data_IF_274208334065
#
_entry.id   IF_274208334065
#
_cell.length_a   1.000
_cell.length_b   1.000
_cell.length_c   1.000
_cell.angle_alpha   90.00
_cell.angle_beta   90.00
_cell.angle_gamma   90.00
#
_symmetry.space_group_name_H-M   'P 1'
#
loop_
_entity.id
_entity.type
_entity.pdbx_description
1 polymer ?
#
# COMPACT_ATOMS: atom_id res chain seq x y z
N UNK A 1 -5.74 14.01 -19.03
CA UNK A 1 -6.33 14.31 -18.05
C UNK A 1 -6.47 13.96 -16.56
N UNK A 2 -5.63 14.42 -15.41
CA UNK A 2 -5.64 14.05 -13.63
C UNK A 2 -7.14 14.09 -13.66
N UNK A 3 -7.88 13.33 -13.32
CA UNK A 3 -9.22 13.76 -12.60
C UNK A 3 -8.87 13.77 -10.81
N UNK A 4 -8.87 14.58 -10.08
CA UNK A 4 -9.31 14.29 -8.66
C UNK A 4 -10.66 13.18 -8.48
N UNK A 5 -9.75 12.46 -7.83
CA UNK A 5 -10.70 11.18 -7.26
C UNK A 5 -11.43 11.91 -5.70
N UNK A 6 -12.79 11.39 -6.16
CA UNK A 6 -14.33 12.47 -5.76
C UNK A 6 -14.78 11.01 -4.06
N UNK A 7 -13.79 10.75 -3.99
CA UNK A 7 -13.90 9.35 -2.66
C UNK A 7 -13.99 10.21 -1.26
N UNK A 8 -15.15 9.82 -0.70
CA UNK A 8 -15.43 10.74 0.87
C UNK A 8 -14.93 9.89 1.57
N UNK A 9 -15.16 8.22 1.59
CA UNK A 9 -15.27 7.45 2.85
C UNK A 9 -14.11 6.05 2.27
N UNK A 10 -14.05 5.56 3.57
CA UNK A 10 -12.87 4.23 3.31
C UNK A 10 -11.68 5.16 3.14
N UNK A 11 -10.86 6.60 3.86
CA UNK A 11 -9.70 6.82 3.24
C UNK A 11 -9.08 6.08 3.98
N UNK A 12 -7.59 6.31 3.55
CA UNK A 12 -6.42 5.68 3.74
C UNK A 12 -5.19 6.31 4.37
N UNK A 13 -4.19 6.56 5.33
CA UNK A 13 -3.56 7.34 5.46
C UNK A 13 -2.12 6.57 4.92
N UNK A 14 -1.77 7.50 3.67
CA UNK A 14 -1.04 7.16 2.68
C UNK A 14 0.38 8.27 3.62
N UNK A 15 1.17 7.34 3.30
CA UNK A 15 3.26 7.98 3.49
C UNK A 15 3.21 8.26 2.36
N UNK A 16 3.59 9.68 1.66
CA UNK A 16 4.37 10.21 0.73
C UNK A 16 5.64 9.96 0.27
N UNK A 17 6.41 10.03 1.09
CA UNK A 17 7.45 9.12 0.97
C UNK A 17 7.66 8.21 1.97
N UNK A 18 7.31 6.76 1.39
CA UNK A 18 7.06 5.55 2.58
C UNK A 18 8.34 5.35 4.23
N UNK A 19 7.63 4.43 4.83
CA UNK A 19 8.75 4.65 6.03
C UNK A 19 9.78 3.27 5.21
N UNK A 20 9.47 2.13 4.81
CA UNK A 20 10.12 1.67 4.40
C UNK A 20 11.29 2.04 3.38
N UNK A 21 11.61 3.56 2.76
CA UNK A 21 12.48 4.33 2.22
C UNK A 21 12.64 5.55 2.94
N UNK A 22 12.56 5.34 4.33
CA UNK A 22 13.44 6.09 5.38
C UNK A 22 12.63 7.50 5.21
N UNK A 23 11.05 7.10 5.24
CA UNK A 23 9.99 8.20 5.43
C UNK A 23 9.71 8.75 6.21
N UNK A 24 10.19 10.31 6.39
CA UNK A 24 9.81 10.90 7.86
C UNK A 24 8.67 10.53 8.42
N UNK A 25 8.74 10.34 9.91
CA UNK A 25 7.04 10.22 11.12
C UNK A 25 6.64 11.73 11.09
N UNK A 26 5.88 12.08 10.49
CA UNK A 26 5.70 13.56 10.43
C UNK A 26 4.07 13.77 9.23
N UNK A 27 3.45 14.77 10.23
CA UNK A 27 1.99 14.71 9.50
C UNK A 27 2.18 15.52 8.05
N UNK A 28 3.39 16.25 8.22
CA UNK A 28 3.45 16.62 6.86
C UNK A 28 3.89 15.30 5.30
N UNK A 29 4.32 13.93 6.06
CA UNK A 29 4.82 13.19 4.92
C UNK A 29 3.47 12.31 5.29
N UNK A 30 2.14 12.41 5.54
CA UNK A 30 0.48 11.55 5.57
C UNK A 30 -0.25 12.95 4.58
N UNK A 31 -0.78 11.42 3.31
CA UNK A 31 -1.91 12.29 2.47
C UNK A 31 -2.95 11.22 3.18
N UNK A 32 -4.15 11.87 2.75
CA UNK A 32 -5.12 11.06 3.07
C UNK A 32 -5.25 10.37 1.32
N UNK A 33 -5.76 9.00 0.94
CA UNK A 33 -6.07 8.40 -0.09
C UNK A 33 -7.39 7.35 -0.02
N UNK A 34 -8.16 7.13 -1.22
CA UNK A 34 -9.03 5.91 -0.94
C UNK A 34 -8.03 4.54 -1.66
N UNK A 35 -8.28 3.83 -0.90
CA UNK A 35 -8.19 2.73 -0.87
C UNK A 35 -7.64 1.73 -2.36
N UNK A 36 -7.94 2.17 -3.41
CA UNK A 36 -7.85 2.18 -4.76
C UNK A 36 -6.58 2.53 -5.04
N UNK A 37 -6.71 3.95 -4.73
CA UNK A 37 -5.61 4.91 -5.20
C UNK A 37 -4.28 4.69 -4.09
N UNK A 38 -3.97 4.26 -2.91
CA UNK A 38 -3.38 4.24 -1.78
C UNK A 38 -2.99 2.80 -2.33
N UNK A 39 -3.53 1.14 -2.88
CA UNK A 39 -2.96 0.31 -3.47
C UNK A 39 -2.17 0.26 -4.43
N UNK A 40 -2.41 1.40 -5.39
CA UNK A 40 -2.14 1.61 -6.63
C UNK A 40 -0.49 2.43 -6.47
N UNK A 41 -0.46 3.23 -5.84
CA UNK A 41 0.99 3.48 -5.14
C UNK A 41 1.35 2.62 -4.41
N UNK A 42 0.89 2.17 -3.87
CA UNK A 42 1.78 0.98 -2.88
C UNK A 42 2.58 0.02 -4.27
N UNK A 43 2.04 -0.24 -5.21
CA UNK A 43 2.77 -1.29 -6.30
C UNK A 43 3.01 -0.53 -7.15
N UNK A 44 3.58 0.61 -7.63
CA UNK A 44 4.29 1.42 -8.32
C UNK A 44 5.29 1.15 -7.73
N UNK A 45 5.29 1.55 -6.26
CA UNK A 45 6.59 2.03 -5.68
C UNK A 45 7.06 0.40 -4.82
N UNK A 46 6.93 -0.46 -4.85
CA UNK A 46 7.01 -1.81 -4.14
C UNK A 46 6.53 -3.09 -4.72
N UNK A 47 5.91 -2.97 -6.00
CA UNK A 47 5.42 -3.81 -6.80
C UNK A 47 4.11 -4.36 -6.06
N UNK A 48 3.84 -5.54 -6.90
CA UNK A 48 2.74 -6.28 -6.78
C UNK A 48 2.05 -6.67 -5.21
N UNK A 49 0.89 -6.85 -4.84
CA UNK A 49 1.12 -7.41 -3.47
C UNK A 49 1.09 -8.61 -3.21
N UNK A 50 1.95 -9.34 -2.92
CA UNK A 50 2.02 -10.90 -2.92
C UNK A 50 1.04 -11.23 -1.81
N UNK A 51 -0.35 -12.04 -2.27
CA UNK A 51 -0.86 -12.72 -1.40
C UNK A 51 -0.10 -13.79 -0.63
N UNK A 52 0.70 -13.62 0.39
CA UNK A 52 0.79 -14.64 1.15
C UNK A 52 0.18 -15.52 1.12
N UNK A 53 -0.12 -16.92 -0.08
CA UNK A 53 -0.40 -18.30 -0.03
C UNK A 53 0.37 -18.42 1.70
N UNK A 54 -1.09 -18.83 2.35
CA UNK A 54 -0.57 -19.64 3.62
C UNK A 54 0.09 -21.32 3.10
N UNK A 55 1.20 -21.05 3.07
CA UNK A 55 1.63 -22.29 2.36
C UNK A 55 1.41 -23.16 4.14
N UNK A 56 0.56 -24.17 3.86
CA UNK A 56 0.43 -25.26 4.80
C UNK A 56 1.56 -26.51 4.08
N UNK A 57 2.73 -26.50 5.09
CA UNK A 57 3.65 -27.55 4.61
C UNK A 57 3.33 -28.47 4.36
N UNK A 58 3.80 -28.86 3.18
CA UNK A 58 3.92 -30.45 2.40
C UNK A 58 4.25 -31.47 3.45
N UNK A 59 4.18 -32.09 4.18
CA UNK A 59 4.86 -32.54 4.91
C UNK A 59 6.07 -33.57 4.08
N UNK A 60 7.03 -33.68 4.76
CA UNK A 60 8.28 -34.63 4.00
C UNK A 60 7.75 -35.66 3.30
N UNK A 61 8.76 -35.79 2.38
CA UNK A 61 8.79 -37.60 1.64
C UNK A 61 9.89 -37.83 2.13
N UNK A 62 10.05 -39.42 2.07
CA UNK A 62 11.32 -40.37 2.32
C UNK A 62 12.89 -39.80 1.88
#
# INVERSE_FOLDING_TARGET
TGRRCSERTFLEFHHIRPHAKQGPVTVANISLRCRRHNQYEAELVFGPHQLRSSGGTPAAGP
#
